data_IF_298655053452
#
_entry.id   IF_298655053452
#
_cell.length_a   1.000
_cell.length_b   1.000
_cell.length_c   1.000
_cell.angle_alpha   90.00
_cell.angle_beta   90.00
_cell.angle_gamma   90.00
#
_symmetry.space_group_name_H-M   'P 1'
#
loop_
_entity.id
_entity.type
_entity.pdbx_description
1 polymer ?
#
# COMPACT_ATOMS: atom_id res chain seq x y z
N UNK A 1 -0.06 22.93 21.98
CA UNK A 1 0.24 21.35 23.04
C UNK A 1 0.19 22.61 24.93
N UNK A 2 1.17 22.84 24.50
CA UNK A 2 2.29 23.68 26.09
C UNK A 2 1.01 24.69 26.61
N UNK A 3 0.90 25.37 25.74
CA UNK A 3 -0.20 26.97 26.66
C UNK A 3 -1.30 26.39 26.84
N UNK A 4 -1.90 24.92 26.67
CA UNK A 4 -3.33 24.74 27.24
C UNK A 4 -3.03 24.09 28.51
N UNK A 5 -1.75 23.45 28.50
CA UNK A 5 -1.40 22.63 29.82
C UNK A 5 -1.40 23.20 30.73
N UNK A 6 -0.39 23.92 30.60
CA UNK A 6 -0.63 25.35 31.27
C UNK A 6 -1.67 26.12 32.20
N UNK A 7 -2.53 26.14 30.88
CA UNK A 7 -4.02 27.02 31.52
C UNK A 7 -4.78 25.70 31.95
N UNK A 8 -4.49 24.50 32.31
CA UNK A 8 -5.43 23.38 33.00
C UNK A 8 -4.22 22.79 34.02
N UNK A 9 -3.26 23.54 35.04
CA UNK A 9 -2.49 23.35 35.16
C UNK A 9 -1.86 21.61 35.43
N UNK A 10 -1.65 21.24 33.99
CA UNK A 10 -1.53 19.63 34.10
C UNK A 10 -0.19 19.42 33.92
N UNK A 11 0.39 18.74 34.73
CA UNK A 11 1.45 18.14 34.97
C UNK A 11 2.20 16.75 33.43
N UNK A 12 2.88 17.54 32.75
CA UNK A 12 3.14 16.26 31.93
C UNK A 12 4.44 15.96 32.22
N UNK A 13 3.94 14.34 33.06
CA UNK A 13 5.33 13.43 33.08
C UNK A 13 5.39 12.55 32.18
N UNK A 14 6.70 12.29 31.39
CA UNK A 14 7.06 11.44 30.53
C UNK A 14 7.78 10.56 31.48
N UNK A 15 7.87 9.36 30.94
CA UNK A 15 8.45 8.15 31.81
C UNK A 15 9.94 8.28 31.01
N UNK A 16 10.31 8.19 30.01
CA UNK A 16 12.23 8.80 29.54
C UNK A 16 11.91 10.17 29.47
N UNK A 17 11.52 11.60 29.99
CA UNK A 17 12.07 12.51 29.58
C UNK A 17 11.44 13.84 30.67
N UNK A 18 12.16 14.24 31.64
CA UNK A 18 11.12 15.26 32.45
C UNK A 18 11.00 16.53 31.48
N UNK A 19 9.92 16.97 31.52
CA UNK A 19 9.11 17.80 30.98
C UNK A 19 9.40 19.10 31.76
N UNK A 20 10.23 19.41 31.97
CA UNK A 20 10.44 20.97 33.02
C UNK A 20 10.64 22.30 32.66
N UNK A 21 9.48 22.82 33.40
CA UNK A 21 8.73 24.39 32.69
C UNK A 21 8.62 25.23 33.45
N UNK A 22 9.71 25.36 34.68
CA UNK A 22 9.06 26.38 35.38
C UNK A 22 10.15 27.50 35.03
N UNK A 23 11.69 27.38 35.11
CA UNK A 23 12.25 28.23 34.51
C UNK A 23 12.22 28.73 32.92
N UNK A 24 12.74 30.07 32.56
CA UNK A 24 12.77 30.33 31.37
C UNK A 24 14.34 28.99 30.56
N UNK A 25 15.32 28.99 31.14
CA UNK A 25 16.09 28.16 30.68
C UNK A 25 15.22 26.18 30.62
N UNK A 26 14.61 26.12 31.48
CA UNK A 26 13.80 25.01 31.44
C UNK A 26 13.30 24.94 29.78
N UNK A 27 11.80 26.03 29.58
CA UNK A 27 11.29 25.97 28.86
C UNK A 27 12.24 25.77 27.31
N UNK A 28 13.29 26.81 27.38
CA UNK A 28 14.07 26.38 26.40
C UNK A 28 14.77 24.98 25.91
N UNK A 29 15.19 24.66 27.20
CA UNK A 29 15.75 23.21 26.37
C UNK A 29 14.90 22.30 26.30
N UNK A 30 13.73 22.41 26.98
CA UNK A 30 12.48 21.35 26.61
C UNK A 30 12.60 21.68 25.21
N UNK A 31 12.15 22.94 24.65
CA UNK A 31 11.85 23.20 23.20
C UNK A 31 13.01 22.76 22.01
N UNK A 32 14.38 22.91 22.60
CA UNK A 32 15.15 22.25 21.74
C UNK A 32 15.30 20.93 21.69
N UNK A 33 14.80 20.23 23.08
CA UNK A 33 14.85 18.81 22.87
C UNK A 33 13.57 18.37 21.94
N UNK A 34 12.49 18.98 21.95
CA UNK A 34 11.36 18.51 21.50
C UNK A 34 11.59 18.61 19.47
N UNK A 35 12.39 19.97 19.30
CA UNK A 35 12.69 20.15 17.72
C UNK A 35 13.94 19.27 17.08
N UNK A 36 14.36 18.86 17.92
CA UNK A 36 15.55 17.71 17.58
C UNK A 36 15.12 16.74 17.32
N UNK A 37 14.16 15.97 18.45
CA UNK A 37 13.53 14.78 18.53
C UNK A 37 12.68 14.58 16.96
N UNK A 38 11.88 15.97 16.68
CA UNK A 38 10.97 16.26 15.46
C UNK A 38 11.81 16.22 14.33
N UNK A 39 12.97 16.90 14.48
CA UNK A 39 14.02 16.61 13.37
C UNK A 39 15.00 14.79 12.84
N UNK A 40 15.16 14.66 14.06
CA UNK A 40 15.24 13.18 13.99
C UNK A 40 14.55 12.25 13.35
N UNK A 41 12.99 12.56 13.41
CA UNK A 41 11.77 11.47 12.98
C UNK A 41 12.01 12.05 11.54
N UNK A 42 12.29 13.45 11.53
CA UNK A 42 11.61 13.89 9.87
C UNK A 42 13.51 13.18 9.00
N UNK A 43 14.10 13.17 9.74
CA UNK A 43 15.71 12.53 9.14
C UNK A 43 15.02 11.38 9.19
N UNK A 44 14.98 10.28 9.80
CA UNK A 44 14.41 8.89 9.68
C UNK A 44 13.65 8.60 8.21
N UNK A 45 12.68 9.37 8.24
CA UNK A 45 11.30 9.41 6.98
C UNK A 45 12.33 9.61 6.20
N UNK A 46 12.97 10.39 5.63
CA UNK A 46 13.46 11.05 4.72
C UNK A 46 14.89 9.67 4.16
N UNK A 47 15.49 9.20 4.88
CA UNK A 47 16.50 7.86 4.84
C UNK A 47 15.47 6.73 4.06
N UNK A 48 14.68 6.80 4.93
CA UNK A 48 13.52 5.39 4.28
C UNK A 48 12.96 5.48 3.38
N UNK A 49 12.42 7.01 2.74
CA UNK A 49 11.83 7.23 1.66
C UNK A 49 12.45 7.48 0.38
N UNK A 50 14.25 7.53 0.78
CA UNK A 50 15.41 7.04 -0.19
C UNK A 50 15.63 5.75 -0.48
N UNK A 51 15.88 5.08 0.49
CA UNK A 51 16.14 3.93 0.52
C UNK A 51 14.85 2.94 -0.28
N UNK A 52 13.89 2.97 -0.17
CA UNK A 52 12.48 2.54 -1.20
C UNK A 52 12.87 3.21 -2.05
N UNK A 53 13.25 4.39 -2.14
CA UNK A 53 13.43 4.99 -3.90
C UNK A 53 14.41 4.36 -4.57
N UNK A 54 15.58 4.03 -3.90
CA UNK A 54 16.74 3.39 -4.75
C UNK A 54 16.10 1.71 -4.92
N UNK A 55 15.22 1.18 -3.91
CA UNK A 55 15.13 0.18 -4.79
C UNK A 55 14.24 0.06 -5.71
N UNK A 56 13.38 0.69 -5.66
CA UNK A 56 12.17 0.96 -6.90
C UNK A 56 13.25 1.28 -8.02
N UNK A 57 13.94 2.51 -8.20
CA UNK A 57 14.55 3.16 -9.11
C UNK A 57 15.52 2.57 -9.98
N UNK A 58 16.73 2.18 -8.70
CA UNK A 58 17.79 1.36 -8.85
C UNK A 58 18.20 0.22 -9.23
N UNK A 59 17.71 -0.58 -8.13
CA UNK A 59 17.48 -2.21 -8.25
C UNK A 59 15.95 -2.70 -9.37
N UNK A 60 14.99 -1.89 -9.55
CA UNK A 60 14.03 -2.52 -9.95
C UNK A 60 13.35 -3.26 -9.40
N UNK A 61 13.33 -3.23 -8.40
CA UNK A 61 12.96 -4.56 -7.16
C UNK A 61 11.41 -3.74 -6.76
N UNK A 62 10.08 -4.78 -6.35
CA UNK A 62 8.89 -4.47 -5.26
C UNK A 62 9.47 -3.48 -4.16
N UNK A 63 8.98 -2.55 -3.71
CA UNK A 63 9.53 -1.74 -2.26
C UNK A 63 8.28 -2.14 -1.57
N UNK A 64 7.19 -2.46 -1.33
CA UNK A 64 6.09 -2.42 -0.74
C UNK A 64 6.33 -3.79 0.14
N UNK A 65 6.18 -3.66 1.44
CA UNK A 65 5.87 -4.65 2.14
C UNK A 65 4.54 -5.81 2.16
N UNK A 66 4.68 -6.80 3.15
CA UNK A 66 2.72 -7.29 3.38
C UNK A 66 3.05 -8.66 1.90
N UNK A 67 1.51 -8.91 2.32
CA UNK A 67 1.06 -10.17 1.08
C UNK A 67 1.17 -9.71 -0.07
N UNK A 68 1.62 -10.18 -1.34
CA UNK A 68 1.37 -9.89 -2.89
C UNK A 68 -0.13 -9.99 -2.69
N UNK A 69 -0.12 -9.27 -3.83
CA UNK A 69 -1.58 -9.29 -4.21
C UNK A 69 -1.82 -10.80 -5.06
N UNK A 70 -3.41 -11.11 -5.24
CA UNK A 70 -3.70 -12.24 -5.50
C UNK A 70 -3.13 -12.63 -7.17
N UNK A 71 -2.78 -13.69 -7.61
CA UNK A 71 -2.38 -14.16 -8.96
C UNK A 71 -0.55 -13.63 -8.71
N UNK A 72 0.51 -13.53 -7.66
CA UNK A 72 1.18 -13.43 -7.66
C UNK A 72 1.84 -13.69 -6.30
N UNK A 73 3.21 -14.14 -5.73
CA UNK A 73 3.79 -14.87 -5.18
C UNK A 73 5.60 -13.21 -5.00
N UNK A 74 5.56 -13.56 -3.54
CA UNK A 74 7.14 -13.24 -3.31
C UNK A 74 8.07 -13.71 -3.43
N UNK A 75 9.39 -13.44 -4.41
CA UNK A 75 10.46 -14.89 -3.98
C UNK A 75 11.27 -14.04 -3.09
N UNK A 76 12.48 -15.31 -2.80
CA UNK A 76 13.49 -15.15 -1.82
C UNK A 76 14.30 -13.90 -2.05
N UNK A 77 14.23 -13.50 -3.01
CA UNK A 77 15.28 -12.34 -3.81
C UNK A 77 14.34 -11.11 -3.56
N UNK A 78 13.09 -11.56 -3.01
CA UNK A 78 12.32 -10.27 -2.56
C UNK A 78 11.47 -9.47 -4.19
N UNK A 79 11.86 -10.11 -5.04
CA UNK A 79 10.77 -9.66 -6.37
C UNK A 79 9.11 -10.57 -6.25
N UNK A 80 8.66 -10.26 -7.20
CA UNK A 80 7.35 -10.14 -7.29
C UNK A 80 7.51 -11.56 -8.95
N UNK A 81 6.61 -12.45 -8.38
CA UNK A 81 6.48 -13.40 -9.63
C UNK A 81 5.47 -13.85 -9.69
N UNK A 82 4.90 -14.26 -10.70
CA UNK A 82 3.15 -14.68 -10.99
C UNK A 82 3.34 -16.14 -10.73
N UNK A 83 2.07 -16.47 -9.82
CA UNK A 83 1.66 -17.67 -9.31
C UNK A 83 0.73 -18.36 -10.49
N UNK A 84 0.96 -19.48 -11.18
CA UNK A 84 0.60 -19.97 -12.41
C UNK A 84 -1.37 -20.31 -11.92
N UNK A 85 -1.34 -20.91 -10.83
CA UNK A 85 -2.74 -21.47 -10.49
C UNK A 85 -3.77 -20.30 -10.52
N UNK A 86 -3.23 -19.49 -9.27
CA UNK A 86 -4.09 -18.24 -9.37
C UNK A 86 -4.01 -17.10 -10.39
N UNK A 87 -3.26 -16.95 -11.42
CA UNK A 87 -3.37 -16.30 -12.51
C UNK A 87 -4.15 -16.88 -13.41
N UNK A 88 -4.05 -17.83 -13.85
CA UNK A 88 -5.23 -18.67 -15.01
C UNK A 88 -6.32 -18.30 -14.15
N UNK A 89 -6.89 -18.37 -12.77
CA UNK A 89 -8.25 -18.09 -12.06
C UNK A 89 -8.42 -16.62 -12.53
N UNK A 90 -7.66 -15.40 -12.30
CA UNK A 90 -8.00 -13.97 -12.21
C UNK A 90 -7.87 -14.02 -13.73
N UNK A 91 -7.13 -14.82 -14.48
CA UNK A 91 -7.52 -14.50 -16.72
C UNK A 91 -9.09 -14.61 -16.67
N UNK A 92 -9.05 -15.84 -16.13
CA UNK A 92 -10.63 -15.93 -16.11
C UNK A 92 -11.59 -15.15 -15.59
N UNK A 93 -11.53 -14.65 -14.58
CA UNK A 93 -12.16 -13.72 -13.51
C UNK A 93 -12.61 -12.49 -15.01
N UNK A 94 -11.24 -12.02 -15.46
CA UNK A 94 -11.53 -10.67 -15.93
C UNK A 94 -11.81 -11.17 -17.39
N UNK A 95 -12.28 -12.36 -18.30
CA UNK A 95 -13.00 -12.97 -18.87
C UNK A 95 -14.23 -12.58 -18.84
N UNK A 96 -14.84 -13.37 -17.49
CA UNK A 96 -15.77 -13.25 -17.58
C UNK A 96 -16.97 -11.78 -17.16
N UNK A 97 -15.76 -11.18 -16.40
CA UNK A 97 -16.29 -9.57 -16.18
C UNK A 97 -16.30 -8.84 -17.77
N UNK A 98 -15.57 -9.21 -18.58
CA UNK A 98 -16.15 -9.20 -19.78
C UNK A 98 -17.03 -9.31 -20.80
N UNK A 99 -17.54 -10.68 -20.21
CA UNK A 99 -19.16 -11.39 -20.41
C UNK A 99 -20.30 -10.87 -19.99
N UNK A 100 -20.07 -9.88 -18.86
CA UNK A 100 -21.15 -8.89 -18.22
C UNK A 100 -21.75 -10.25 -17.40
N UNK A 101 -20.76 -11.11 -16.61
CA UNK A 101 -21.34 -11.99 -15.77
C UNK A 101 -21.20 -10.43 -14.56
N UNK A 102 -22.18 -11.23 -13.32
CA UNK A 102 -22.35 -9.99 -12.24
C UNK A 102 -21.10 -10.73 -11.27
N UNK A 103 -20.76 -9.47 -10.37
CA UNK A 103 -19.28 -9.14 -9.63
C UNK A 103 -19.67 -10.64 -8.54
N UNK A 104 -20.74 -10.38 -8.09
CA UNK A 104 -21.31 -11.94 -7.09
C UNK A 104 -20.69 -12.94 -7.73
N UNK A 105 -20.79 -13.09 -8.83
CA UNK A 105 -20.92 -14.72 -9.91
C UNK A 105 -19.36 -14.86 -9.81
N UNK A 106 -18.71 -13.67 -10.20
CA UNK A 106 -17.01 -13.60 -10.40
C UNK A 106 -16.52 -13.99 -8.50
N UNK A 107 -16.94 -13.16 -7.80
CA UNK A 107 -16.59 -13.73 -6.45
C UNK A 107 -17.21 -14.96 -5.97
N UNK A 108 -17.80 -15.55 -6.15
CA UNK A 108 -18.06 -17.15 -5.90
C UNK A 108 -17.02 -18.05 -7.01
N UNK A 109 -17.16 -17.36 -7.97
CA UNK A 109 -15.94 -18.70 -8.74
C UNK A 109 -14.60 -18.53 -8.41
N UNK A 110 -13.93 -17.00 -7.50
CA UNK A 110 -12.94 -16.99 -7.33
C UNK A 110 -12.65 -17.72 -5.73
N UNK A 111 -13.91 -18.13 -4.51
CA UNK A 111 -13.99 -18.37 -3.54
C UNK A 111 -14.28 -19.65 -3.75
N UNK A 112 -14.59 -20.37 -4.83
CA UNK A 112 -14.84 -21.64 -5.06
C UNK A 112 -13.40 -22.24 -5.65
N UNK A 113 -12.65 -21.80 -6.32
CA UNK A 113 -11.26 -22.34 -6.90
C UNK A 113 -10.44 -22.13 -6.28
N UNK A 114 -10.29 -21.43 -5.34
CA UNK A 114 -8.86 -21.11 -4.23
C UNK A 114 -9.58 -20.78 -2.57
N UNK A 115 -8.67 -21.03 -1.50
CA UNK A 115 -8.81 -21.64 -0.03
C UNK A 115 -8.12 -20.25 0.49
N UNK A 116 -7.01 -19.77 -0.10
CA UNK A 116 -6.18 -18.94 0.46
C UNK A 116 -6.46 -17.52 1.25
N UNK A 117 -7.93 -16.96 0.46
CA UNK A 117 -8.04 -15.37 0.18
C UNK A 117 -9.71 -15.78 0.38
N UNK A 118 -10.77 -15.66 1.13
CA UNK A 118 -11.84 -14.76 0.58
C UNK A 118 -12.13 -13.73 0.26
N UNK A 119 -12.58 -13.43 -1.23
CA UNK A 119 -12.87 -12.52 -1.78
C UNK A 119 -14.21 -12.10 -1.56
N UNK A 120 -14.22 -10.91 -1.47
CA UNK A 120 -15.56 -10.14 -0.99
C UNK A 120 -15.68 -9.25 -2.24
N UNK A 121 -17.34 -9.14 -2.64
CA UNK A 121 -17.50 -7.85 -4.01
C UNK A 121 -16.57 -6.80 -4.40
N UNK A 122 -16.10 -5.97 -2.95
CA UNK A 122 -15.50 -4.95 -3.46
C UNK A 122 -13.82 -4.91 -3.43
N UNK A 123 -13.46 -6.12 -2.92
CA UNK A 123 -12.23 -6.45 -3.06
C UNK A 123 -12.05 -7.25 -4.69
N UNK A 124 -13.32 -7.69 -5.09
CA UNK A 124 -12.80 -8.33 -6.62
C UNK A 124 -13.41 -7.54 -7.82
N UNK A 125 -13.81 -5.99 -7.26
CA UNK A 125 -13.99 -4.75 -8.14
C UNK A 125 -12.71 -3.85 -7.91
N UNK A 126 -12.11 -3.93 -6.53
CA UNK A 126 -9.99 -3.74 -6.58
C UNK A 126 -9.33 -4.28 -7.72
N UNK A 127 -9.58 -5.44 -7.52
CA UNK A 127 -8.53 -6.12 -8.00
C UNK A 127 -8.80 -6.40 -9.54
N UNK A 128 -10.09 -6.30 -9.84
CA UNK A 128 -10.15 -5.48 -11.84
C UNK A 128 -10.10 -4.10 -12.12
N UNK A 129 -9.92 -3.25 -11.11
CA UNK A 129 -9.28 -1.61 -10.93
C UNK A 129 -7.90 -1.88 -11.19
N UNK A 130 -7.09 -2.42 -10.63
CA UNK A 130 -5.79 -2.31 -10.45
C UNK A 130 -4.93 -2.63 -11.54
N UNK A 131 -4.31 -1.76 -12.25
CA UNK A 131 -3.68 -1.58 -13.30
C UNK A 131 -2.50 -2.57 -12.80
N UNK A 132 -1.94 -3.01 -11.43
CA UNK A 132 -0.63 -3.79 -11.92
C UNK A 132 -0.85 -5.11 -12.15
N UNK A 133 -1.64 -5.63 -12.64
CA UNK A 133 -2.72 -6.89 -12.82
C UNK A 133 -1.85 -6.79 -14.92
N UNK A 134 -2.04 -5.40 -15.40
CA UNK A 134 -1.52 -5.60 -16.44
C UNK A 134 0.61 -4.88 -16.70
N UNK A 135 1.10 -5.07 -15.52
CA UNK A 135 1.78 -4.69 -14.95
C UNK A 135 2.83 -3.59 -15.04
N UNK A 136 1.45 -2.64 -14.85
CA UNK A 136 1.63 -1.38 -14.31
C UNK A 136 1.97 -0.53 -12.75
N UNK A 137 3.19 -0.32 -12.11
CA UNK A 137 3.22 -0.59 -11.19
C UNK A 137 3.91 1.50 -10.59
N UNK A 138 2.57 1.74 -9.75
CA UNK A 138 3.07 3.05 -9.66
C UNK A 138 3.15 3.54 -8.13
N UNK A 139 4.56 4.12 -8.07
CA UNK A 139 4.76 4.78 -6.86
C UNK A 139 5.63 5.98 -6.80
N UNK A 140 4.52 6.41 -5.57
CA UNK A 140 5.53 8.19 -5.40
C UNK A 140 5.28 9.04 -6.75
N UNK A 141 4.24 9.21 -7.53
CA UNK A 141 4.05 9.25 -9.06
C UNK A 141 4.85 9.35 -10.02
N UNK A 142 5.18 8.36 -9.72
CA UNK A 142 6.32 7.65 -10.66
C UNK A 142 5.92 5.97 -11.65
N UNK A 143 5.82 6.06 -12.63
CA UNK A 143 5.24 4.49 -13.13
C UNK A 143 6.26 3.29 -14.10
N UNK A 144 6.33 2.20 -13.30
CA UNK A 144 6.72 1.14 -13.66
C UNK A 144 6.66 0.33 -14.15
N UNK A 145 7.25 -0.44 -15.51
CA UNK A 145 6.93 -1.34 -16.33
C UNK A 145 7.33 -2.45 -15.85
N UNK A 146 8.71 -2.86 -15.23
CA UNK A 146 9.67 -3.87 -15.55
C UNK A 146 9.00 -4.41 -14.19
N UNK A 147 8.72 -3.94 -12.96
CA UNK A 147 8.66 -4.38 -11.42
C UNK A 147 7.77 -5.29 -11.17
N UNK A 148 6.46 -5.50 -11.99
CA UNK A 148 5.18 -6.24 -11.72
C UNK A 148 5.18 -6.97 -12.90
N UNK A 149 5.48 -8.89 -12.92
CA UNK A 149 5.09 -9.11 -14.59
C UNK A 149 3.86 -9.41 -14.70
N UNK A 150 2.90 -8.86 -15.75
CA UNK A 150 1.62 -8.69 -16.23
C UNK A 150 1.05 -9.92 -16.56
N UNK A 151 -0.18 -9.97 -15.80
CA UNK A 151 -1.12 -11.08 -16.04
C UNK A 151 -2.01 -10.86 -17.34
N UNK A 152 -2.73 -10.31 -17.55
CA UNK A 152 -3.38 -9.84 -18.23
C UNK A 152 -2.97 -8.11 -19.52
N UNK A 153 -3.78 -8.30 -20.42
CA UNK A 153 -3.41 -7.22 -21.35
C UNK A 153 -3.81 -5.83 -20.39
N UNK A 154 -3.66 -4.63 -20.77
CA UNK A 154 -4.00 -3.32 -20.32
C UNK A 154 -5.58 -2.76 -21.30
N UNK A 155 -5.61 -3.50 -21.62
CA UNK A 155 -7.42 -3.47 -22.60
C UNK A 155 -8.23 -4.03 -22.05
N UNK A 156 -8.05 -5.70 -22.27
CA UNK A 156 -8.77 -6.38 -21.26
C UNK A 156 -9.38 -5.86 -20.44
N UNK A 157 -8.14 -5.32 -19.15
CA UNK A 157 -8.40 -4.97 -17.83
C UNK A 157 -9.20 -3.67 -17.42
N UNK A 158 -9.34 -2.82 -18.58
CA UNK A 158 -9.69 -1.84 -18.91
C UNK A 158 -11.56 -1.76 -19.43
N UNK A 159 -11.44 -2.43 -19.82
CA UNK A 159 -12.72 -2.75 -20.98
C UNK A 159 -13.69 -3.95 -19.84
N UNK A 160 -13.27 -4.70 -18.83
CA UNK A 160 -13.52 -5.00 -18.01
C UNK A 160 -13.99 -4.03 -16.28
N UNK A 161 -13.23 -3.04 -16.12
CA UNK A 161 -13.33 -2.11 -15.40
C UNK A 161 -14.25 -1.55 -15.63
N UNK A 162 -14.51 -0.72 -16.86
CA UNK A 162 -15.75 0.01 -17.59
C UNK A 162 -17.10 -0.43 -17.78
N UNK A 163 -17.07 -2.36 -17.60
CA UNK A 163 -18.03 -2.44 -17.51
C UNK A 163 -19.02 -2.98 -16.12
N UNK A 164 -18.39 -3.15 -15.34
CA UNK A 164 -18.36 -3.06 -13.86
C UNK A 164 -18.87 -1.56 -13.09
N UNK A 165 -18.81 -0.53 -13.39
CA UNK A 165 -18.79 0.62 -13.35
C UNK A 165 -20.20 1.04 -13.73
N UNK A 166 -20.68 1.04 -14.95
CA UNK A 166 -21.87 0.96 -15.48
C UNK A 166 -23.11 0.94 -15.12
N UNK A 167 -23.27 0.14 -13.76
CA UNK A 167 -24.65 -0.09 -12.87
C UNK A 167 -24.60 1.27 -12.05
N UNK A 168 -25.43 2.05 -12.46
CA UNK A 168 -26.24 2.48 -11.55
C UNK A 168 -27.55 2.69 -12.07
#
# INVERSE_FOLDING_TARGET
MLALAKKYNVTALSVYDELRYNTAGDRMGTNIKASYNMYERERIVERTNDGLRHICFDQKRYPCGGKARFGYYRGIDKQIYIHEEHSKLFIKAVEMAKKRYRIDKIRDYLNTHQNERIFTVETVKEMLRDEKYAGIFIYKDMVHYDIVPPIVKLEDLKEASKLITKKN
#
